data_IF_001712408227
#
_entry.id   IF_001712408227
#
_cell.length_a   1.000
_cell.length_b   1.000
_cell.length_c   1.000
_cell.angle_alpha   90.00
_cell.angle_beta   90.00
_cell.angle_gamma   90.00
#
_symmetry.space_group_name_H-M   'P 1'
#
loop_
_entity.id
_entity.type
_entity.pdbx_description
1 polymer ?
#
# COMPACT_ATOMS: atom_id res chain seq x y z
N UNK A 1 15.33 -13.45 -4.45
CA UNK A 1 14.92 -11.73 -4.65
C UNK A 1 13.44 -11.68 -4.61
N UNK A 2 13.28 -10.73 -3.50
CA UNK A 2 11.63 -10.34 -4.04
C UNK A 2 11.30 -9.24 -5.30
N UNK A 3 10.20 -9.54 -6.14
CA UNK A 3 9.78 -8.46 -7.18
C UNK A 3 9.77 -7.06 -6.72
N UNK A 4 10.25 -5.98 -7.47
CA UNK A 4 9.96 -4.54 -7.02
C UNK A 4 8.25 -4.49 -7.28
N UNK A 5 7.92 -3.51 -6.17
CA UNK A 5 6.54 -3.54 -6.04
C UNK A 5 6.11 -3.00 -7.51
N UNK A 6 4.82 -3.88 -8.29
CA UNK A 6 4.17 -3.21 -9.23
C UNK A 6 2.97 -2.19 -8.95
N UNK A 7 3.34 -1.97 -7.47
CA UNK A 7 2.36 -0.57 -6.99
C UNK A 7 2.62 0.38 -7.58
N UNK A 8 2.23 1.45 -7.71
CA UNK A 8 2.27 2.95 -7.72
C UNK A 8 1.42 3.52 -6.56
N UNK A 9 2.03 4.30 -5.68
CA UNK A 9 1.09 5.63 -5.01
C UNK A 9 0.35 6.48 -5.79
N UNK A 10 -0.69 6.79 -5.56
CA UNK A 10 -1.30 7.89 -6.73
C UNK A 10 -1.94 8.98 -5.45
N UNK A 11 -2.38 8.74 -4.26
CA UNK A 11 -2.88 8.84 -3.62
C UNK A 11 -3.67 8.26 -2.57
N UNK A 12 -3.78 9.24 -1.04
CA UNK A 12 -4.59 8.66 0.21
C UNK A 12 -5.60 9.55 0.33
N UNK A 13 -6.47 9.16 0.97
CA UNK A 13 -8.18 9.71 1.47
C UNK A 13 -8.19 8.94 2.70
N UNK A 14 -8.36 10.17 3.82
CA UNK A 14 -8.33 9.94 5.32
C UNK A 14 -9.72 10.61 5.40
N UNK A 15 -10.66 9.92 5.79
CA UNK A 15 -11.65 10.59 6.45
C UNK A 15 -11.91 10.85 7.82
N UNK A 16 -11.98 11.78 8.28
CA UNK A 16 -12.32 12.57 9.54
C UNK A 16 -13.05 10.90 10.22
N UNK A 17 -12.15 10.63 11.13
CA UNK A 17 -12.83 9.75 12.34
C UNK A 17 -12.77 7.93 11.62
N UNK A 18 -12.07 7.98 10.17
CA UNK A 18 -12.06 6.76 10.05
C UNK A 18 -10.74 5.80 9.05
N UNK A 19 -10.77 4.81 8.76
CA UNK A 19 -9.12 4.26 8.95
C UNK A 19 -9.22 4.81 7.26
N UNK A 20 -7.66 5.07 7.03
CA UNK A 20 -7.32 5.96 5.90
C UNK A 20 -6.88 4.99 4.29
N UNK A 21 -7.80 4.80 3.19
CA UNK A 21 -7.56 4.75 2.26
C UNK A 21 -6.75 4.87 1.66
N UNK A 22 -5.62 4.33 0.68
CA UNK A 22 -4.66 4.27 -0.10
C UNK A 22 -5.03 3.81 -1.38
N UNK A 23 -4.67 4.54 -2.49
CA UNK A 23 -5.11 4.27 -3.83
C UNK A 23 -3.58 4.45 -4.68
N UNK A 24 -3.55 3.18 -4.89
CA UNK A 24 -2.66 2.34 -5.63
C UNK A 24 -2.85 2.01 -6.86
N UNK A 25 -2.03 2.47 -8.12
CA UNK A 25 -2.00 1.90 -9.38
C UNK A 25 -0.83 0.71 -9.95
N UNK A 26 -1.73 -0.13 -10.90
CA UNK A 26 -0.34 -1.20 -11.11
C UNK A 26 -1.01 -1.29 -12.82
N UNK A 27 -0.25 -0.46 -13.99
CA UNK A 27 -0.28 -0.54 -15.10
C UNK A 27 -1.56 0.36 -15.12
N UNK A 28 -2.63 0.05 -15.94
CA UNK A 28 -4.16 0.50 -15.97
C UNK A 28 -5.15 0.20 -14.89
N UNK A 29 -4.78 -0.61 -13.94
CA UNK A 29 -5.62 -1.06 -12.53
C UNK A 29 -5.75 0.01 -11.76
N UNK A 30 -6.77 0.60 -10.73
CA UNK A 30 -5.93 1.15 -9.68
C UNK A 30 -7.28 -0.08 -8.84
N UNK A 31 -6.13 0.41 -6.99
CA UNK A 31 -6.99 -0.33 -6.07
C UNK A 31 -7.48 0.61 -4.95
N UNK A 32 -7.99 -0.17 -4.55
CA UNK A 32 -8.25 1.24 -3.10
C UNK A 32 -7.81 -0.46 -2.33
N UNK A 33 -6.85 0.43 -0.80
CA UNK A 33 -6.43 -0.36 -0.18
C UNK A 33 -6.41 0.26 1.41
N UNK A 34 -7.18 -0.93 1.98
CA UNK A 34 -6.99 -0.28 3.72
C UNK A 34 -5.92 -1.21 4.40
N UNK A 35 -5.53 -0.48 5.57
CA UNK A 35 -4.74 -1.37 6.60
C UNK A 35 -5.63 -3.07 6.74
N UNK A 36 -4.77 -3.56 6.51
CA UNK A 36 -5.12 -4.88 6.82
C UNK A 36 -5.87 -5.08 5.88
N UNK A 37 -6.47 -4.81 4.16
CA UNK A 37 -6.46 -5.76 3.10
C UNK A 37 -5.25 -6.72 2.44
N UNK A 38 -6.23 -7.76 1.64
CA UNK A 38 -5.72 -8.37 0.98
C UNK A 38 -5.55 -8.65 -0.22
N UNK A 39 -4.79 -7.60 -1.14
CA UNK A 39 -4.31 -7.06 -2.48
C UNK A 39 -4.03 -8.39 -3.20
N UNK A 40 -5.23 -8.80 -4.04
CA UNK A 40 -5.24 -10.10 -5.25
C UNK A 40 -4.54 -11.40 -4.93
N UNK A 41 -4.96 -11.48 -3.51
CA UNK A 41 -4.28 -12.98 -2.38
C UNK A 41 -2.72 -12.79 -2.62
N UNK A 42 -2.32 -11.99 -3.10
CA UNK A 42 -0.36 -12.16 -2.82
C UNK A 42 -0.03 -11.31 -2.26
N UNK A 43 -0.56 -9.83 -1.72
CA UNK A 43 -0.02 -8.93 -0.89
C UNK A 43 -0.70 -8.67 0.37
N UNK A 44 -0.27 -8.41 1.59
CA UNK A 44 -1.27 -8.51 2.44
C UNK A 44 -0.97 -6.64 2.86
N UNK A 45 -1.88 -5.92 3.30
CA UNK A 45 -1.54 -4.64 3.95
C UNK A 45 -1.26 -4.36 5.11
N UNK A 46 -0.47 -4.54 5.86
CA UNK A 46 0.31 -4.55 7.01
C UNK A 46 0.04 -2.97 7.91
N UNK A 47 0.42 -2.23 7.35
CA UNK A 47 0.23 -0.87 7.86
C UNK A 47 0.66 0.42 7.28
N UNK A 48 0.50 1.69 7.82
CA UNK A 48 0.88 2.60 7.78
C UNK A 48 2.61 2.75 9.07
N UNK A 49 3.59 3.14 8.21
CA UNK A 49 4.50 3.22 9.25
C UNK A 49 5.86 4.22 8.83
N UNK A 50 5.61 5.39 9.85
CA UNK A 50 6.37 6.43 9.32
C UNK A 50 6.38 6.79 7.87
N UNK A 51 5.36 7.04 7.40
CA UNK A 51 4.81 7.11 6.01
C UNK A 51 5.25 6.44 4.99
N UNK A 52 5.56 5.10 5.28
CA UNK A 52 5.66 4.14 4.44
C UNK A 52 4.47 3.36 4.68
N UNK A 53 4.15 2.88 3.28
CA UNK A 53 2.82 1.87 3.18
C UNK A 53 3.46 0.58 3.49
N UNK A 54 3.16 -0.91 4.25
CA UNK A 54 3.98 -1.97 4.57
C UNK A 54 3.60 -2.88 3.94
N UNK A 55 3.91 -3.25 3.35
CA UNK A 55 2.74 -4.79 2.86
C UNK A 55 3.58 -6.12 2.72
N UNK A 56 2.95 -7.07 2.92
CA UNK A 56 3.82 -8.42 3.24
C UNK A 56 3.40 -9.57 2.02
N UNK A 57 4.53 -9.63 1.24
CA UNK A 57 4.25 -10.29 -0.14
C UNK A 57 4.03 -11.95 0.29
N UNK A 58 3.15 -12.38 0.32
CA UNK A 58 2.60 -13.91 1.21
C UNK A 58 3.30 -14.77 0.22
N UNK A 59 3.84 -14.81 -1.27
CA UNK A 59 4.14 -16.11 -1.69
C UNK A 59 5.71 -16.43 -1.29
N UNK A 60 6.19 -15.52 -1.04
CA UNK A 60 7.61 -15.56 -0.35
C UNK A 60 7.93 -14.96 1.06
N UNK A 61 7.14 -14.71 1.60
CA UNK A 61 6.74 -13.92 3.18
C UNK A 61 7.86 -12.95 3.14
N UNK A 62 7.75 -11.84 2.06
CA UNK A 62 8.99 -10.68 2.57
C UNK A 62 8.20 -9.42 2.54
N UNK A 63 8.34 -8.53 3.58
CA UNK A 63 7.91 -7.43 3.98
C UNK A 63 8.57 -6.56 3.10
N UNK A 64 7.97 -5.95 2.10
CA UNK A 64 8.12 -4.82 0.92
C UNK A 64 7.12 -3.11 1.60
N UNK A 65 7.95 -1.85 1.33
CA UNK A 65 7.01 -0.78 1.67
C UNK A 65 7.51 0.07 0.46
N UNK A 66 6.36 1.26 0.41
CA UNK A 66 6.06 2.01 -0.46
C UNK A 66 6.18 3.32 0.08
N UNK A 67 7.21 4.05 -0.04
CA UNK A 67 7.31 5.53 0.71
C UNK A 67 6.45 6.76 -0.25
N UNK A 68 5.13 7.02 1.01
CA UNK A 68 3.92 7.73 0.88
C UNK A 68 4.41 8.82 1.13
N UNK A 69 5.40 9.83 -0.57
CA UNK A 69 5.88 10.89 -0.16
C UNK A 69 4.86 11.78 -0.69
N UNK A 70 4.02 12.10 0.30
CA UNK A 70 3.20 13.31 0.25
C UNK A 70 3.80 14.56 1.19
N UNK A 71 4.10 15.28 -0.18
CA UNK A 71 4.72 16.58 0.30
C UNK A 71 4.19 16.91 1.12
N UNK A 72 4.01 17.04 2.98
CA UNK A 72 3.65 18.16 3.31
C UNK A 72 4.73 18.81 4.47
N UNK A 73 5.22 20.20 4.09
CA UNK A 73 6.23 20.64 5.21
C UNK A 73 5.46 20.98 7.13
#
# INVERSE_FOLDING_TARGET
MAPPLPFTYIGSYTPDGATPVFFLTQGDRVYDVHVGDELDKVYHVDGLNNGQLVFTYKPLNVQQSITITGVAP
#
